data_IF_139169406595
#
_entry.id   IF_139169406595
#
_cell.length_a   1.000
_cell.length_b   1.000
_cell.length_c   1.000
_cell.angle_alpha   90.00
_cell.angle_beta   90.00
_cell.angle_gamma   90.00
#
_symmetry.space_group_name_H-M   'P 1'
#
loop_
_entity.id
_entity.type
_entity.pdbx_description
1 polymer ?
#
# COMPACT_ATOMS: atom_id res chain seq x y z
N UNK A 1 -6.27 -4.04 12.35
CA UNK A 1 -5.59 -3.00 11.96
C UNK A 1 -5.04 -2.51 12.92
N UNK A 2 -4.01 -1.95 13.42
CA UNK A 2 -2.84 -1.10 14.26
C UNK A 2 -3.44 0.59 13.74
N UNK A 3 -3.43 1.76 14.50
CA UNK A 3 -3.50 2.82 14.37
C UNK A 3 -2.54 3.38 12.94
N UNK A 4 -1.07 2.96 12.74
CA UNK A 4 -0.43 3.78 11.68
C UNK A 4 -0.83 2.40 10.41
N UNK A 5 -1.20 1.55 10.41
CA UNK A 5 -2.30 0.59 9.47
C UNK A 5 -3.46 1.61 8.84
N UNK A 6 -4.45 1.80 9.73
CA UNK A 6 -4.99 2.76 9.82
C UNK A 6 -4.96 4.08 8.89
N UNK A 7 -3.98 4.52 9.68
CA UNK A 7 -3.35 5.58 8.70
C UNK A 7 -3.09 5.23 7.43
N UNK A 8 -2.42 4.34 6.92
CA UNK A 8 -1.84 4.10 5.89
C UNK A 8 -3.35 4.07 5.38
N UNK A 9 -4.49 3.14 5.35
CA UNK A 9 -5.52 2.42 4.84
C UNK A 9 -5.82 4.33 4.27
N UNK A 10 -6.41 5.06 4.78
CA UNK A 10 -7.23 6.44 4.64
C UNK A 10 -6.25 7.25 3.50
N UNK A 11 -5.15 7.42 3.91
CA UNK A 11 -3.79 7.79 2.83
C UNK A 11 -3.90 7.40 1.55
N UNK A 12 -3.82 6.28 1.37
CA UNK A 12 -3.95 5.45 0.32
C UNK A 12 -5.29 5.77 -0.57
N UNK A 13 -6.55 5.35 0.28
CA UNK A 13 -7.77 5.55 -0.62
C UNK A 13 -8.19 6.96 -0.87
N UNK A 14 -7.89 7.91 0.03
CA UNK A 14 -7.98 9.41 -0.06
C UNK A 14 -6.56 9.59 -0.97
N UNK A 15 -5.60 9.32 -0.66
CA UNK A 15 -4.80 10.49 -2.00
C UNK A 15 -4.52 10.10 -3.42
N UNK A 16 -4.19 8.68 -2.87
CA UNK A 16 -4.10 8.00 -4.11
C UNK A 16 -5.04 6.93 -4.63
N UNK A 17 -6.07 7.38 -4.88
CA UNK A 17 -7.10 6.61 -5.02
C UNK A 17 -7.31 4.83 -5.37
N UNK A 18 -6.28 4.47 -4.31
CA UNK A 18 -6.01 3.20 -4.12
C UNK A 18 -7.50 2.25 -3.73
N UNK A 19 -7.66 1.22 -4.11
CA UNK A 19 -9.12 0.41 -3.67
C UNK A 19 -8.63 0.17 -2.52
N UNK A 20 -10.08 -0.12 -1.44
CA UNK A 20 -9.55 -0.28 -0.47
C UNK A 20 -9.05 -1.85 0.47
N UNK A 21 -9.63 -2.62 -0.53
CA UNK A 21 -8.92 -4.27 0.01
C UNK A 21 -7.87 -4.18 -0.35
N UNK A 22 -7.38 -3.60 -1.41
CA UNK A 22 -5.20 -2.95 -1.88
C UNK A 22 -5.11 -2.38 -0.85
N UNK A 23 -5.42 -1.44 -0.35
CA UNK A 23 -5.31 -0.58 0.68
C UNK A 23 -4.54 -0.85 1.89
N UNK A 24 -5.86 -1.82 2.57
CA UNK A 24 -5.60 -2.82 3.53
C UNK A 24 -4.64 -3.31 3.51
N UNK A 25 -4.44 -4.49 2.04
CA UNK A 25 -3.22 -5.58 1.96
C UNK A 25 -1.40 -4.67 2.30
N UNK A 26 -1.88 -3.33 1.19
CA UNK A 26 -0.35 -2.73 1.80
C UNK A 26 0.12 -2.70 3.03
N UNK A 27 -1.10 -1.71 3.87
CA UNK A 27 -1.33 -1.53 5.38
C UNK A 27 -0.25 -2.57 6.09
N UNK A 28 -1.09 -3.65 5.76
CA UNK A 28 -0.61 -5.24 6.48
C UNK A 28 0.77 -5.49 6.45
N UNK A 29 1.44 -5.43 4.71
CA UNK A 29 2.62 -5.73 4.26
C UNK A 29 3.50 -4.68 4.88
N UNK A 30 3.24 -3.73 5.14
CA UNK A 30 4.23 -2.90 5.56
C UNK A 30 4.18 -2.44 7.02
N UNK A 31 3.71 -3.69 7.66
CA UNK A 31 3.28 -3.01 9.23
C UNK A 31 2.63 -1.56 9.27
N UNK A 32 1.94 -1.04 8.56
CA UNK A 32 1.86 0.96 8.76
C UNK A 32 2.96 1.29 8.26
N UNK A 33 4.02 1.18 7.76
CA UNK A 33 5.51 1.78 7.06
C UNK A 33 4.92 2.87 6.26
N UNK A 34 4.27 3.63 6.77
CA UNK A 34 3.23 4.85 5.49
C UNK A 34 4.70 5.31 4.13
N UNK A 35 6.08 5.03 4.47
CA UNK A 35 7.07 5.47 3.16
C UNK A 35 7.47 4.08 2.56
N UNK A 36 6.88 2.85 3.17
CA UNK A 36 6.62 2.00 1.93
C UNK A 36 5.41 1.85 1.27
N UNK A 37 4.71 2.04 2.18
CA UNK A 37 3.33 2.27 1.72
C UNK A 37 2.82 2.96 0.57
N UNK A 38 3.34 4.64 0.44
CA UNK A 38 3.58 4.89 -0.70
C UNK A 38 4.54 4.78 -2.03
N UNK A 39 5.45 4.24 -1.94
CA UNK A 39 6.11 3.29 -2.85
C UNK A 39 5.68 2.22 -3.72
N UNK A 40 4.80 1.43 -2.43
CA UNK A 40 3.56 0.67 -3.06
C UNK A 40 2.75 0.87 -4.39
N UNK A 41 1.68 2.27 -3.60
CA UNK A 41 1.23 3.00 -4.19
C UNK A 41 1.93 3.72 -5.68
N UNK A 42 2.67 4.05 -5.17
CA UNK A 42 3.72 4.74 -6.74
C UNK A 42 3.63 3.63 -7.72
N UNK A 43 4.33 2.43 -7.03
CA UNK A 43 4.62 0.99 -8.15
C UNK A 43 3.08 0.79 -8.53
N UNK A 44 2.17 0.86 -8.05
CA UNK A 44 0.64 0.59 -8.49
C UNK A 44 0.52 1.29 -9.80
N UNK A 45 -0.10 2.58 -9.65
CA UNK A 45 -0.08 4.15 -10.14
C UNK A 45 1.25 4.00 -11.78
N UNK A 46 2.22 3.89 -11.17
CA UNK A 46 3.08 4.46 -12.40
C UNK A 46 3.46 2.88 -14.04
N UNK A 47 3.15 1.83 -13.15
CA UNK A 47 3.57 0.65 -13.53
C UNK A 47 2.57 0.03 -13.90
N UNK A 48 1.31 0.61 -13.68
CA UNK A 48 -0.20 -0.23 -13.87
C UNK A 48 -0.34 -1.66 -13.37
N UNK A 49 0.31 -1.85 -12.19
CA UNK A 49 1.08 -3.12 -11.77
C UNK A 49 0.02 -3.96 -11.19
N UNK A 50 -0.36 -5.46 -11.16
CA UNK A 50 -1.12 -5.84 -10.11
C UNK A 50 -0.66 -5.78 -8.46
N UNK A 51 -1.75 -5.89 -7.58
CA UNK A 51 -1.33 -5.56 -6.12
C UNK A 51 -0.44 -6.80 -5.66
N UNK A 52 -0.73 -8.53 -6.73
CA UNK A 52 0.29 -9.43 -6.10
C UNK A 52 1.85 -9.55 -6.01
N UNK A 53 2.02 -8.19 -7.15
CA UNK A 53 3.43 -7.85 -8.08
C UNK A 53 4.15 -6.90 -7.23
N UNK A 54 3.10 -6.00 -6.54
CA UNK A 54 3.83 -4.90 -5.83
C UNK A 54 3.76 -5.38 -3.98
N UNK A 55 2.71 -6.11 -3.88
CA UNK A 55 2.85 -7.06 -2.74
C UNK A 55 4.69 -7.56 -2.61
N UNK A 56 4.71 -8.71 -3.40
CA UNK A 56 6.21 -9.34 -3.92
C UNK A 56 7.25 -8.29 -3.54
N UNK A 57 7.31 -7.41 -4.46
CA UNK A 57 8.31 -6.34 -4.16
C UNK A 57 9.14 -5.42 -2.93
N UNK A 58 7.48 -5.00 -1.88
CA UNK A 58 7.61 -4.82 -0.82
C UNK A 58 8.04 -5.74 0.39
N UNK A 59 7.61 -7.16 -0.08
CA UNK A 59 8.19 -7.71 0.93
C UNK A 59 9.41 -8.61 0.82
N UNK A 60 10.65 -8.70 -0.35
CA UNK A 60 11.49 -9.20 -0.60
C UNK A 60 12.59 -7.84 -0.08
N UNK A 61 12.11 -6.70 0.31
CA UNK A 61 12.91 -5.66 0.59
C UNK A 61 12.86 -5.07 1.97
#
# INVERSE_FOLDING_TARGET
MNEKEIEVVEVLTGSYGIYYDYAVQIAKVTYGDMTKAKIAADMMNIQNASIESVIAAITLK
#
